data_IF_255739871317
#
_entry.id   IF_255739871317
#
_cell.length_a   1.000
_cell.length_b   1.000
_cell.length_c   1.000
_cell.angle_alpha   90.00
_cell.angle_beta   90.00
_cell.angle_gamma   90.00
#
_symmetry.space_group_name_H-M   'P 1'
#
loop_
_entity.id
_entity.type
_entity.pdbx_description
1 polymer ?
#
# COMPACT_ATOMS: atom_id res chain seq x y z
N UNK A 1 -7.72 10.17 6.47
CA UNK A 1 -6.77 8.92 6.69
C UNK A 1 -7.52 8.17 6.73
N UNK A 2 -8.04 7.84 7.95
CA UNK A 2 -8.75 6.45 8.15
C UNK A 2 -10.19 6.75 6.84
N UNK A 3 -10.80 7.48 6.49
CA UNK A 3 -11.09 7.18 4.82
C UNK A 3 -10.60 6.92 3.98
N UNK A 4 -9.33 7.62 3.50
CA UNK A 4 -8.73 7.55 2.60
C UNK A 4 -9.06 5.53 2.35
N UNK A 5 -7.90 5.04 3.27
CA UNK A 5 -7.77 3.98 3.44
C UNK A 5 -8.76 3.27 3.16
N UNK A 6 -9.89 3.49 4.09
CA UNK A 6 -11.54 2.46 3.94
C UNK A 6 -11.56 2.67 2.24
N UNK A 7 -11.80 3.91 1.81
CA UNK A 7 -12.32 4.20 0.31
C UNK A 7 -11.53 3.23 -0.59
N UNK A 8 -10.20 3.57 -0.74
CA UNK A 8 -9.66 3.16 -1.54
C UNK A 8 -8.99 1.47 -1.19
N UNK A 9 -9.12 1.06 -0.31
CA UNK A 9 -9.11 -0.91 -0.16
C UNK A 9 -10.38 -1.11 -0.64
N UNK A 10 -11.52 -0.66 -0.40
CA UNK A 10 -12.93 -1.20 -0.90
C UNK A 10 -12.80 -0.42 -2.80
N UNK A 11 -12.15 0.39 -2.98
CA UNK A 11 -11.67 0.39 -4.38
C UNK A 11 -11.39 -0.39 -5.39
N UNK A 12 -10.29 -0.78 -4.79
CA UNK A 12 -9.57 -2.42 -5.14
C UNK A 12 -10.11 -3.64 -4.83
N UNK A 13 -11.02 -3.45 -3.95
CA UNK A 13 -11.33 -5.36 -3.42
C UNK A 13 -10.28 -5.64 -2.47
N UNK A 14 -9.71 -4.87 -1.41
CA UNK A 14 -8.54 -5.44 -0.76
C UNK A 14 -9.34 -5.41 0.58
N UNK A 15 -8.75 -6.59 0.96
CA UNK A 15 -9.38 -6.53 2.83
C UNK A 15 -8.50 -5.52 3.67
N UNK A 16 -9.61 -4.84 4.24
CA UNK A 16 -8.88 -3.77 4.97
C UNK A 16 -8.30 -4.54 6.37
N UNK A 17 -7.25 -4.05 7.09
CA UNK A 17 -6.84 -4.62 8.55
C UNK A 17 -7.80 -3.46 9.45
N UNK A 18 -8.00 -4.16 10.63
CA UNK A 18 -8.79 -3.63 11.85
C UNK A 18 -7.56 -3.47 12.95
N UNK A 19 -7.32 -2.36 13.14
CA UNK A 19 -6.53 -1.91 14.04
C UNK A 19 -4.95 -2.06 13.87
N UNK A 20 -5.06 -1.60 12.18
CA UNK A 20 -3.63 -1.49 11.59
C UNK A 20 -2.41 -1.34 12.52
N UNK A 21 -1.90 -1.80 12.51
CA UNK A 21 0.00 -1.76 13.39
C UNK A 21 -0.66 -2.21 15.22
N UNK A 22 -1.56 -2.65 15.10
CA UNK A 22 -1.66 -3.64 16.67
C UNK A 22 -2.07 -4.63 16.81
N UNK A 23 -2.77 -5.44 15.72
CA UNK A 23 -3.23 -6.97 15.49
C UNK A 23 -2.43 -7.57 14.92
N UNK A 24 -2.64 -9.25 14.53
CA UNK A 24 -1.50 -9.82 14.09
C UNK A 24 -1.17 -9.85 12.74
N UNK A 25 -2.38 -8.40 11.97
CA UNK A 25 -2.45 -8.78 10.52
C UNK A 25 -1.39 -7.03 10.94
N UNK A 26 -0.26 -6.10 9.97
CA UNK A 26 0.36 -5.01 9.91
C UNK A 26 -0.28 -4.47 8.58
N UNK A 27 -0.06 -3.56 8.66
CA UNK A 27 -0.33 -2.83 7.46
C UNK A 27 -1.95 -2.20 7.02
N UNK A 28 -2.04 -1.46 6.10
CA UNK A 28 -3.26 -0.87 5.94
C UNK A 28 -4.12 -1.91 5.29
N UNK A 29 -3.88 -2.60 4.69
CA UNK A 29 -4.86 -3.80 3.54
C UNK A 29 -4.02 -4.90 3.04
N UNK A 30 -4.62 -6.20 2.75
CA UNK A 30 -4.22 -7.50 1.99
C UNK A 30 -4.97 -7.25 0.71
N UNK A 31 -4.25 -6.87 -0.29
CA UNK A 31 -4.35 -7.06 -1.38
C UNK A 31 -3.90 -8.40 -2.74
N UNK A 32 -4.84 -8.98 -2.24
CA UNK A 32 -3.71 -10.42 -3.11
C UNK A 32 -2.18 -10.62 -2.37
N UNK A 33 -1.14 -10.92 -3.14
CA UNK A 33 0.23 -11.52 -1.67
C UNK A 33 0.54 -10.09 -2.14
N UNK A 34 0.05 -8.84 -1.84
CA UNK A 34 0.46 -7.13 -0.88
C UNK A 34 -0.01 -7.43 0.30
N UNK A 35 1.02 -6.57 0.98
CA UNK A 35 0.54 -5.99 2.44
C UNK A 35 0.53 -4.23 1.28
N UNK A 36 -0.27 -3.33 2.10
CA UNK A 36 -0.50 -2.12 1.46
C UNK A 36 -0.71 -1.23 1.95
N UNK A 37 -0.27 -0.24 2.16
CA UNK A 37 -0.49 0.96 2.87
C UNK A 37 -0.81 1.94 1.94
N UNK A 38 -1.60 2.98 2.88
CA UNK A 38 -2.45 3.78 1.48
C UNK A 38 -1.52 5.17 2.55
N UNK A 39 -0.96 5.89 1.48
CA UNK A 39 -0.74 7.71 1.55
C UNK A 39 -1.10 8.38 0.76
N UNK A 40 -1.65 9.27 1.60
CA UNK A 40 -2.79 10.49 1.06
C UNK A 40 -1.47 11.85 1.07
N UNK A 41 -0.96 12.47 0.05
CA UNK A 41 -0.41 13.18 -0.49
C UNK A 41 -1.16 14.97 -0.59
N UNK A 42 -1.05 16.09 0.33
CA UNK A 42 -0.97 17.30 0.24
C UNK A 42 -0.39 17.98 -0.37
N UNK A 43 0.67 18.37 -0.22
CA UNK A 43 1.48 19.01 -1.51
C UNK A 43 3.20 17.90 -1.95
N UNK A 44 3.47 17.18 -0.79
CA UNK A 44 4.64 16.38 -1.38
C UNK A 44 4.75 14.80 -0.31
N UNK A 45 4.70 13.79 -1.09
CA UNK A 45 4.93 12.35 -0.40
C UNK A 45 6.65 11.96 -0.37
N UNK A 46 7.53 12.12 0.93
CA UNK A 46 8.62 11.56 0.94
C UNK A 46 8.86 9.98 1.26
N UNK A 47 9.64 9.27 -0.13
CA UNK A 47 9.64 7.91 0.66
C UNK A 47 11.43 8.19 1.02
N UNK A 48 11.24 7.02 1.93
CA UNK A 48 12.51 6.95 2.56
C UNK A 48 13.27 6.07 3.44
N UNK A 49 14.36 5.11 3.33
CA UNK A 49 14.56 4.02 4.01
C UNK A 49 13.92 3.61 5.16
N UNK A 50 13.41 4.18 5.87
CA UNK A 50 12.54 4.00 6.71
C UNK A 50 11.35 3.77 6.65
N UNK A 51 10.63 4.32 5.89
CA UNK A 51 9.26 4.49 5.17
C UNK A 51 9.00 3.07 4.80
N UNK A 52 9.97 2.87 3.83
CA UNK A 52 9.77 1.18 2.78
C UNK A 52 10.29 0.05 3.48
N UNK A 53 11.35 0.50 4.61
CA UNK A 53 11.48 -0.60 5.99
C UNK A 53 10.32 -1.15 6.55
N UNK A 54 9.84 0.22 6.90
CA UNK A 54 8.44 -0.21 8.14
C UNK A 54 7.20 -1.36 6.61
N UNK A 55 7.00 -0.73 5.50
CA UNK A 55 6.46 -1.41 4.91
C UNK A 55 6.70 -2.74 4.65
N UNK A 56 8.23 -2.92 4.36
CA UNK A 56 8.46 -4.35 4.29
C UNK A 56 8.30 -5.23 5.11
N UNK A 57 8.43 -4.69 6.48
CA UNK A 57 8.32 -5.40 7.73
C UNK A 57 7.04 -5.99 7.99
N UNK A 58 6.36 -5.15 7.52
CA UNK A 58 4.54 -5.25 8.18
C UNK A 58 4.44 -6.57 6.94
N UNK A 59 4.61 -6.42 5.53
CA UNK A 59 4.87 -7.38 4.74
C UNK A 59 5.37 -8.68 4.90
N UNK A 60 6.58 -8.71 5.40
CA UNK A 60 6.88 -9.85 5.88
C UNK A 60 6.25 -10.74 7.15
N UNK A 61 5.87 -9.78 7.88
CA UNK A 61 5.07 -10.86 9.15
C UNK A 61 3.58 -11.16 8.60
N UNK A 62 3.29 -10.63 7.16
CA UNK A 62 2.13 -11.40 7.00
C UNK A 62 2.07 -12.41 5.45
N UNK A 63 3.15 -12.20 5.28
CA UNK A 63 3.72 -13.63 4.41
C UNK A 63 3.53 -12.91 3.14
N UNK A 64 3.69 -11.59 2.65
CA UNK A 64 3.47 -10.90 1.86
C UNK A 64 4.49 -9.90 1.03
N UNK A 65 4.33 -9.62 0.00
CA UNK A 65 4.95 -8.46 -0.40
C UNK A 65 4.61 -7.23 -0.27
N UNK A 66 5.58 -6.45 0.36
CA UNK A 66 5.37 -4.97 0.46
C UNK A 66 4.52 -4.07 -0.85
N UNK A 67 3.77 -3.03 -0.67
CA UNK A 67 2.87 -1.80 -2.04
C UNK A 67 2.88 -0.78 -1.28
N UNK A 68 3.06 0.67 -1.08
CA UNK A 68 2.92 1.57 -0.75
C UNK A 68 1.90 2.22 -1.89
N UNK A 69 1.10 2.58 -1.89
CA UNK A 69 -0.22 2.98 -2.69
C UNK A 69 -0.28 4.51 -2.23
N UNK A 70 0.47 5.65 -3.23
CA UNK A 70 0.03 6.97 -2.63
C UNK A 70 -0.75 7.95 -3.81
N UNK A 71 -2.24 8.28 -3.39
CA UNK A 71 -2.96 9.04 -3.45
C UNK A 71 -2.79 10.42 -3.54
N UNK A 72 -3.00 11.31 -4.84
CA UNK A 72 -2.82 12.27 -4.90
C UNK A 72 -3.70 12.99 -5.59
N UNK A 73 -4.25 14.31 -4.85
CA UNK A 73 -5.30 14.92 -5.96
C UNK A 73 -6.63 14.78 -5.36
N UNK A 74 -7.26 15.35 -5.49
CA UNK A 74 -8.97 15.36 -4.94
C UNK A 74 -9.99 14.54 -6.24
N UNK A 75 -11.25 14.31 -5.80
CA UNK A 75 -12.40 13.96 -7.01
C UNK A 75 -12.06 13.03 -8.05
N UNK A 76 -12.22 13.72 -9.12
CA UNK A 76 -11.94 13.27 -10.23
C UNK A 76 -10.69 12.90 -10.86
N UNK A 77 -9.93 14.10 -10.10
CA UNK A 77 -8.35 14.35 -10.37
C UNK A 77 -7.75 13.20 -9.58
N UNK A 78 -8.05 12.65 -8.98
CA UNK A 78 -7.52 11.52 -8.16
C UNK A 78 -6.33 10.76 -9.13
N UNK A 79 -5.25 10.88 -8.49
CA UNK A 79 -4.66 9.85 -9.17
C UNK A 79 -3.48 8.66 -8.52
N UNK A 80 -3.67 7.79 -8.77
CA UNK A 80 -2.76 6.69 -7.50
C UNK A 80 -1.60 5.96 -8.01
N UNK A 81 -0.85 6.15 -7.30
CA UNK A 81 0.78 5.71 -7.66
C UNK A 81 1.21 4.13 -6.69
N UNK A 82 1.52 3.39 -7.42
CA UNK A 82 1.91 2.17 -6.88
C UNK A 82 3.43 2.21 -6.64
N UNK A 83 4.35 1.87 -5.31
CA UNK A 83 5.32 2.06 -5.14
C UNK A 83 5.65 0.30 -4.86
N UNK A 84 5.99 -0.64 -5.58
CA UNK A 84 6.68 -1.94 -5.17
C UNK A 84 7.87 -1.81 -5.73
N UNK A 85 8.23 -3.38 -4.98
CA UNK A 85 9.70 -3.53 -5.56
C UNK A 85 9.83 -3.82 -7.40
N UNK A 86 11.60 -3.11 -7.50
CA UNK A 86 11.37 -3.73 -9.30
C UNK A 86 11.28 -4.86 -9.36
N UNK A 87 11.65 -5.79 -8.21
CA UNK A 87 11.55 -7.38 -8.95
C UNK A 87 10.47 -7.87 -8.94
N UNK A 88 9.46 -7.74 -8.68
CA UNK A 88 7.83 -7.46 -8.40
C UNK A 88 6.96 -7.04 -10.02
N UNK A 89 7.72 -5.78 -10.52
CA UNK A 89 6.84 -5.67 -11.65
C UNK A 89 7.57 -6.12 -12.77
N UNK A 90 8.94 -6.92 -12.73
CA UNK A 90 9.91 -6.95 -13.42
C UNK A 90 9.06 -8.88 -13.47
N UNK A 91 8.72 -9.32 -12.72
CA UNK A 91 7.89 -10.99 -12.86
C UNK A 91 6.34 -10.09 -13.56
N UNK A 92 5.81 -9.33 -13.53
CA UNK A 92 4.48 -8.86 -13.75
C UNK A 92 4.88 -8.63 -15.35
N UNK A 93 5.78 -7.73 -16.31
CA UNK A 93 6.06 -7.83 -17.24
C UNK A 93 6.80 -8.65 -18.25
N UNK A 94 7.40 -9.50 -17.59
CA UNK A 94 7.92 -10.75 -18.07
C UNK A 94 6.82 -11.73 -18.34
N UNK A 95 5.68 -11.24 -18.56
CA UNK A 95 4.77 -12.61 -18.57
C UNK A 95 4.09 -13.61 -17.95
N UNK A 96 4.32 -13.15 -16.65
CA UNK A 96 4.00 -14.35 -16.21
C UNK A 96 2.46 -14.91 -16.49
#
# INVERSE_FOLDING_TARGET
VILTEKSESKRIGAKQHKNSGRGTHKGDASWENFTVDFKEVGKSFTLNKAVWAKATTDAIKNGNDPAIIVVIGEGNAKVRLAIIEMSILEQIVDGV
#
